data_IF_486102210275
#
_entry.id   IF_486102210275
#
_cell.length_a   1.000
_cell.length_b   1.000
_cell.length_c   1.000
_cell.angle_alpha   90.00
_cell.angle_beta   90.00
_cell.angle_gamma   90.00
#
_symmetry.space_group_name_H-M   'P 1'
#
loop_
_entity.id
_entity.type
_entity.pdbx_description
1 polymer ?
#
# COMPACT_ATOMS: atom_id res chain seq x y z
N UNK A 1 -16.23 -2.22 12.49
CA UNK A 1 -15.21 -1.74 12.32
C UNK A 1 -14.39 -0.81 12.76
N UNK A 2 -13.61 -0.12 13.68
CA UNK A 2 -13.64 1.61 14.29
C UNK A 2 -12.57 1.91 12.87
N UNK A 3 -12.65 3.08 12.12
CA UNK A 3 -12.04 3.27 10.97
C UNK A 3 -11.04 4.03 11.61
N UNK A 4 -9.83 3.12 11.82
CA UNK A 4 -8.57 4.24 12.12
C UNK A 4 -8.37 5.17 11.27
N UNK A 5 -8.47 6.83 11.19
CA UNK A 5 -7.97 7.68 10.98
C UNK A 5 -6.78 7.23 10.78
N UNK A 6 -5.81 7.19 9.64
CA UNK A 6 -4.55 7.05 9.02
C UNK A 6 -4.14 8.54 9.29
N UNK A 7 -3.39 8.98 9.42
CA UNK A 7 -2.34 10.04 9.56
C UNK A 7 -1.64 10.68 8.52
N UNK A 8 -1.45 9.08 7.71
CA UNK A 8 -0.92 9.12 6.11
C UNK A 8 -2.29 9.08 5.31
N UNK A 9 -2.30 9.39 4.33
CA UNK A 9 -3.37 9.88 3.17
C UNK A 9 -2.49 9.99 1.96
N UNK A 10 -2.60 8.50 1.40
CA UNK A 10 -2.27 8.07 0.06
C UNK A 10 -2.61 8.47 -1.27
N UNK A 11 -4.05 9.04 -0.69
CA UNK A 11 -4.61 9.79 -2.23
C UNK A 11 -4.38 10.65 -2.62
N UNK A 12 -3.37 11.48 -2.49
CA UNK A 12 -2.76 12.15 -2.60
C UNK A 12 -1.61 11.89 -3.88
N UNK A 13 -1.15 11.12 -3.65
CA UNK A 13 -0.11 10.83 -4.32
C UNK A 13 -0.36 9.68 -5.67
N UNK A 14 0.51 10.42 -6.74
CA UNK A 14 -0.16 9.71 -8.24
C UNK A 14 -0.08 8.36 -8.70
N UNK A 15 -0.86 8.08 -9.21
CA UNK A 15 -1.00 6.26 -9.04
C UNK A 15 0.66 5.84 -9.48
N UNK A 16 0.81 6.36 -10.64
CA UNK A 16 2.33 5.93 -11.33
C UNK A 16 3.94 5.90 -10.34
N UNK A 17 2.99 6.83 -8.81
CA UNK A 17 4.90 6.67 -8.19
C UNK A 17 4.25 6.12 -7.17
N UNK A 18 2.77 6.17 -6.44
CA UNK A 18 2.50 4.88 -5.61
C UNK A 18 3.37 3.50 -5.05
N UNK A 19 3.67 2.85 -6.34
CA UNK A 19 4.52 1.63 -6.05
C UNK A 19 6.10 1.59 -5.48
N UNK A 20 6.89 3.20 -6.26
CA UNK A 20 8.09 3.79 -5.80
C UNK A 20 8.07 3.89 -3.98
N UNK A 21 6.74 4.61 -3.47
CA UNK A 21 6.81 4.66 -2.50
C UNK A 21 6.34 3.77 -1.12
N UNK A 22 5.11 2.65 -1.63
CA UNK A 22 4.84 1.68 -1.19
C UNK A 22 6.56 0.57 -0.89
N UNK A 23 7.12 0.36 -1.82
CA UNK A 23 8.05 -0.19 -1.96
C UNK A 23 9.31 0.67 -0.71
N UNK A 24 8.78 1.61 -0.09
CA UNK A 24 10.31 2.12 0.52
C UNK A 24 9.34 1.73 1.85
N UNK A 25 8.14 2.09 2.35
CA UNK A 25 7.65 1.92 3.51
C UNK A 25 8.23 0.23 3.35
N UNK A 26 7.59 -1.00 2.53
CA UNK A 26 8.08 -2.20 2.52
C UNK A 26 9.57 -2.54 2.88
N UNK A 27 10.85 -1.49 2.71
CA UNK A 27 11.97 -1.69 3.00
C UNK A 27 12.35 -1.55 4.48
N UNK A 28 11.47 -0.17 5.22
CA UNK A 28 11.50 -0.01 6.26
C UNK A 28 10.45 -0.95 7.09
N UNK A 29 9.95 -1.54 6.66
CA UNK A 29 9.34 -2.87 7.83
C UNK A 29 9.60 -3.88 7.77
N UNK A 30 10.54 -3.95 6.77
CA UNK A 30 11.17 -5.20 6.34
C UNK A 30 13.23 -5.15 7.31
N UNK A 31 12.92 -6.21 8.64
CA UNK A 31 13.56 -6.25 9.70
C UNK A 31 13.28 -5.41 10.18
N UNK A 32 12.07 -5.16 10.61
CA UNK A 32 12.11 -4.14 11.55
C UNK A 32 11.49 -4.42 13.20
N UNK A 33 12.49 -4.41 14.33
CA UNK A 33 12.19 -5.75 14.99
C UNK A 33 10.98 -5.27 15.63
N UNK A 34 9.92 -4.27 15.81
CA UNK A 34 8.78 -3.66 16.11
C UNK A 34 7.75 -4.58 15.41
N UNK A 35 7.53 -4.48 13.98
CA UNK A 35 7.02 -5.61 13.09
C UNK A 35 7.22 -7.29 12.94
N UNK A 36 6.52 -7.86 14.43
CA UNK A 36 6.87 -9.30 14.47
C UNK A 36 5.58 -9.43 13.88
N UNK A 37 4.36 -9.36 14.86
CA UNK A 37 2.99 -9.66 14.47
C UNK A 37 2.33 -8.97 13.29
N UNK A 38 1.80 -8.69 12.75
CA UNK A 38 1.72 -7.62 11.64
C UNK A 38 0.14 -8.31 11.22
N UNK A 39 -0.79 -7.40 11.61
CA UNK A 39 -2.01 -8.34 10.53
C UNK A 39 -2.05 -8.18 9.20
N UNK A 40 -1.29 -7.26 8.20
CA UNK A 40 -1.07 -7.86 7.25
C UNK A 40 0.49 -8.58 7.16
N UNK A 41 0.84 -9.43 6.43
CA UNK A 41 1.79 -9.74 6.04
C UNK A 41 2.24 -8.92 4.86
N UNK A 42 3.95 -8.80 5.16
CA UNK A 42 4.73 -8.37 4.55
C UNK A 42 4.75 -9.16 3.12
N UNK A 43 4.66 -9.83 2.54
CA UNK A 43 4.00 -10.68 1.58
C UNK A 43 2.78 -10.15 0.92
N UNK A 44 2.00 -9.63 1.64
CA UNK A 44 0.71 -9.12 1.09
C UNK A 44 0.94 -8.24 0.61
N UNK A 45 1.87 -7.19 1.09
CA UNK A 45 1.93 -5.99 0.79
C UNK A 45 2.94 -6.36 -0.59
N UNK A 46 3.92 -6.95 -0.60
CA UNK A 46 4.59 -6.54 -1.49
C UNK A 46 3.59 -7.58 -3.14
N UNK A 47 3.37 -8.15 -3.01
CA UNK A 47 2.24 -8.72 -4.14
C UNK A 47 1.14 -7.70 -4.43
N UNK A 48 0.55 -6.87 -3.48
CA UNK A 48 -0.01 -5.87 -3.77
C UNK A 48 0.49 -4.68 -4.96
N UNK A 49 1.91 -3.90 -4.58
CA UNK A 49 3.02 -3.34 -5.16
C UNK A 49 3.07 -3.99 -6.90
N UNK A 50 3.33 -5.69 -6.41
CA UNK A 50 3.50 -5.87 -7.90
C UNK A 50 2.57 -5.91 -8.92
N UNK A 51 1.32 -6.18 -8.31
CA UNK A 51 -0.13 -6.24 -8.94
C UNK A 51 -0.11 -4.94 -9.37
N UNK A 52 -0.09 -3.61 -8.75
CA UNK A 52 0.00 -2.59 -9.24
C UNK A 52 0.47 -1.90 -10.18
N UNK A 53 2.03 -2.83 -10.43
CA UNK A 53 3.28 -2.27 -11.32
C UNK A 53 2.50 -3.14 -12.61
N UNK A 54 2.24 -3.91 -12.26
CA UNK A 54 1.99 -4.59 -13.51
C UNK A 54 0.49 -4.21 -14.32
N UNK A 55 -0.47 -3.93 -13.67
CA UNK A 55 -1.75 -3.19 -13.97
C UNK A 55 -1.21 -1.48 -14.25
N UNK A 56 -0.24 -0.89 -14.23
CA UNK A 56 0.57 0.47 -14.85
C UNK A 56 1.31 0.24 -16.07
N UNK A 57 2.07 -1.00 -16.43
CA UNK A 57 2.27 -1.61 -17.50
C UNK A 57 1.15 -1.77 -18.22
N UNK A 58 0.13 -2.60 -18.04
CA UNK A 58 -0.88 -2.48 -18.74
C UNK A 58 -1.74 -1.95 -19.20
N UNK A 59 -2.13 -0.70 -18.55
CA UNK A 59 -2.52 0.75 -19.14
C UNK A 59 -2.18 1.04 -19.67
N UNK A 60 -0.22 1.06 -20.27
CA UNK A 60 0.28 2.17 -20.50
C UNK A 60 -0.59 2.04 -22.23
N UNK A 61 -1.14 1.34 -22.97
CA UNK A 61 -2.12 1.88 -24.39
C UNK A 61 -2.88 2.86 -23.79
N UNK A 62 -3.68 2.88 -23.24
CA UNK A 62 -4.33 3.59 -22.62
C UNK A 62 -6.13 3.00 -22.91
N UNK A 63 -5.80 2.25 -22.83
CA UNK A 63 -7.36 0.80 -23.38
C UNK A 63 -7.99 1.35 -22.07
N UNK A 64 -9.45 1.85 -22.09
CA UNK A 64 -10.25 1.76 -20.96
C UNK A 64 -10.56 0.84 -19.74
N UNK A 65 -10.92 -0.45 -20.34
CA UNK A 65 -10.31 -1.55 -18.97
C UNK A 65 -8.95 -1.65 -18.35
N UNK A 66 -7.98 -1.01 -18.90
CA UNK A 66 -6.85 -1.30 -18.31
C UNK A 66 -6.39 -0.65 -17.12
N UNK A 67 -6.59 1.27 -17.61
CA UNK A 67 -6.51 2.26 -17.07
C UNK A 67 -8.10 2.23 -15.66
N UNK A 68 -9.01 1.54 -16.06
CA UNK A 68 -9.83 1.21 -14.80
C UNK A 68 -8.98 -0.12 -14.06
N UNK A 69 -8.47 -0.89 -14.60
CA UNK A 69 -8.19 -2.03 -13.92
C UNK A 69 -6.92 -1.40 -12.76
N UNK A 70 -6.07 -0.41 -13.54
CA UNK A 70 -5.05 0.29 -12.95
C UNK A 70 -5.46 1.50 -11.93
N UNK A 71 -6.59 1.87 -11.57
CA UNK A 71 -7.41 2.73 -10.84
C UNK A 71 -7.59 1.51 -9.20
N UNK A 72 -8.33 0.20 -9.84
CA UNK A 72 -8.65 -0.22 -8.67
C UNK A 72 -7.26 -1.26 -8.06
N UNK A 73 -6.67 -1.19 -8.79
CA UNK A 73 -5.38 -2.11 -7.96
C UNK A 73 -4.57 -1.11 -7.24
N UNK A 74 -4.70 0.25 -7.87
CA UNK A 74 -4.12 1.18 -6.85
C UNK A 74 -5.22 1.51 -5.42
N UNK A 75 -6.45 1.70 -5.48
CA UNK A 75 -7.55 1.64 -4.27
C UNK A 75 -7.09 0.42 -3.39
N UNK A 76 -6.97 -0.63 -4.10
CA UNK A 76 -6.95 -2.08 -3.36
C UNK A 76 -5.49 -1.66 -2.36
N UNK A 77 -4.14 -1.74 -3.23
CA UNK A 77 -3.00 -1.35 -2.83
C UNK A 77 -2.95 -0.44 -1.29
N UNK A 78 -3.58 0.71 -1.27
CA UNK A 78 -3.79 1.88 -0.83
C UNK A 78 -4.62 1.75 0.27
N UNK A 79 -5.45 1.03 0.12
CA UNK A 79 -6.30 0.01 1.66
C UNK A 79 -5.21 -0.64 2.33
N UNK A 80 -4.83 -1.44 1.75
CA UNK A 80 -3.59 -2.04 2.71
C UNK A 80 -2.49 -1.25 3.49
N UNK A 81 -2.25 -0.69 2.47
CA UNK A 81 -1.36 -0.25 3.45
C UNK A 81 -1.66 1.07 4.18
N UNK A 82 -3.28 1.89 4.42
CA UNK A 82 -3.96 2.52 5.44
C UNK A 82 -4.02 1.33 6.46
N UNK A 83 -4.37 0.01 6.22
CA UNK A 83 -4.59 -0.85 7.07
C UNK A 83 -3.87 -0.97 8.13
N UNK A 84 -2.24 -1.12 7.49
CA UNK A 84 -0.77 -1.21 8.30
C UNK A 84 -0.60 0.30 8.92
N UNK A 85 -1.20 1.29 8.63
CA UNK A 85 -1.07 2.49 9.83
C UNK A 85 -1.86 1.87 10.75
N UNK A 86 -2.90 1.39 11.03
CA UNK A 86 -3.80 0.84 12.12
C UNK A 86 -2.58 0.47 13.16
N UNK A 87 -1.69 -0.77 12.69
CA UNK A 87 -1.13 -1.56 13.56
C UNK A 87 0.60 -0.85 13.72
N UNK A 88 0.94 -0.07 12.87
CA UNK A 88 2.12 1.02 13.67
C UNK A 88 2.06 1.61 14.85
N UNK A 89 -0.15 2.62 14.53
CA UNK A 89 -0.48 3.63 15.61
C UNK A 89 -0.41 3.07 16.61
N UNK A 90 -0.56 1.84 16.79
CA UNK A 90 -1.07 0.66 17.96
C UNK A 90 0.37 0.64 18.69
N UNK A 91 1.49 0.38 18.06
CA UNK A 91 2.78 0.47 18.61
C UNK A 91 3.40 1.29 18.48
N UNK A 92 3.39 2.03 17.54
CA UNK A 92 4.21 3.68 17.84
C UNK A 92 3.75 4.32 19.38
N UNK A 93 2.25 4.31 19.25
CA UNK A 93 1.49 5.27 20.57
C UNK A 93 2.19 4.84 21.36
N UNK A 94 2.92 3.84 22.07
CA UNK A 94 3.35 3.03 23.49
C UNK A 94 4.68 3.63 23.88
N UNK A 95 5.33 4.51 22.87
CA UNK A 95 6.65 5.31 23.75
C UNK A 95 6.20 6.84 23.88
#
# INVERSE_FOLDING_TARGET
MKTIIALLDFVTIPIKTKPTYFKNVITHLTNNPVYTTPDIPLETLQLAVDNLELAILAAADGSRPAVSAMHDSADAATLLFKNTVGYVNTRCSSF
#
